data_IF_577449221557
#
_entry.id   IF_577449221557
#
_cell.length_a   1.000
_cell.length_b   1.000
_cell.length_c   1.000
_cell.angle_alpha   90.00
_cell.angle_beta   90.00
_cell.angle_gamma   90.00
#
_symmetry.space_group_name_H-M   'P 1'
#
loop_
_entity.id
_entity.type
_entity.pdbx_description
1 polymer ?
#
# COMPACT_ATOMS: atom_id res chain seq x y z
N UNK A 1 -58.05 -69.27 4.05
CA UNK A 1 -58.95 -69.70 3.30
C UNK A 1 -57.89 -69.33 2.02
N UNK A 2 -57.19 -70.46 1.44
CA UNK A 2 -57.48 -70.95 0.30
C UNK A 2 -57.81 -70.79 -1.07
N UNK A 3 -56.21 -71.40 -1.56
CA UNK A 3 -56.53 -71.70 -2.59
C UNK A 3 -56.11 -70.99 -3.89
N UNK A 4 -55.17 -70.89 -5.03
CA UNK A 4 -54.31 -72.24 -5.63
C UNK A 4 -53.44 -71.09 -6.91
N UNK A 5 -52.53 -71.70 -7.01
CA UNK A 5 -52.02 -72.17 -7.84
C UNK A 5 -52.32 -72.56 -9.50
N UNK A 6 -51.71 -72.22 -10.54
CA UNK A 6 -51.38 -73.39 -11.57
C UNK A 6 -50.68 -72.60 -12.48
N UNK A 7 -49.10 -73.42 -13.03
CA UNK A 7 -48.46 -73.26 -14.04
C UNK A 7 -49.03 -73.51 -15.14
N UNK A 8 -48.26 -72.99 -16.06
CA UNK A 8 -48.13 -73.50 -17.65
C UNK A 8 -46.32 -73.18 -18.25
N UNK A 9 -46.13 -74.24 -18.76
CA UNK A 9 -44.85 -73.90 -19.36
C UNK A 9 -44.54 -74.10 -20.85
N UNK A 10 -43.64 -73.36 -21.07
CA UNK A 10 -43.01 -73.98 -22.66
C UNK A 10 -43.14 -73.07 -23.78
N UNK A 11 -42.60 -72.34 -24.65
CA UNK A 11 -41.77 -72.58 -25.48
C UNK A 11 -40.75 -71.67 -26.64
N UNK A 12 -39.39 -72.11 -26.20
CA UNK A 12 -38.38 -71.39 -27.10
C UNK A 12 -38.83 -71.15 -28.45
N UNK A 13 -38.02 -70.34 -28.54
CA UNK A 13 -37.88 -69.64 -29.86
C UNK A 13 -36.70 -68.79 -30.31
N UNK A 14 -35.35 -69.12 -30.72
CA UNK A 14 -34.19 -68.28 -30.59
C UNK A 14 -34.57 -66.64 -31.99
N UNK A 15 -34.21 -65.53 -31.62
CA UNK A 15 -33.49 -64.73 -32.98
C UNK A 15 -32.49 -64.15 -32.70
N UNK A 16 -31.27 -64.71 -33.21
CA UNK A 16 -30.25 -63.60 -33.24
C UNK A 16 -30.59 -62.45 -34.06
N UNK A 17 -30.12 -61.08 -32.97
CA UNK A 17 -29.53 -59.92 -33.73
C UNK A 17 -28.92 -58.96 -32.81
N UNK A 18 -27.61 -58.61 -33.28
CA UNK A 18 -26.75 -57.58 -33.63
C UNK A 18 -26.91 -56.91 -32.29
N UNK A 19 -25.84 -57.00 -31.50
CA UNK A 19 -25.35 -55.76 -30.40
C UNK A 19 -24.42 -54.71 -31.33
N UNK A 20 -24.69 -53.43 -31.39
CA UNK A 20 -24.28 -52.79 -31.51
C UNK A 20 -23.77 -51.96 -30.56
N UNK A 21 -21.91 -52.32 -30.21
CA UNK A 21 -21.79 -51.94 -28.96
C UNK A 21 -21.48 -50.39 -29.36
N UNK A 22 -21.82 -49.19 -29.08
CA UNK A 22 -21.34 -47.56 -28.89
C UNK A 22 -20.54 -48.33 -27.61
N UNK A 23 -19.41 -47.59 -27.99
CA UNK A 23 -18.12 -47.41 -27.28
C UNK A 23 -17.99 -45.66 -27.20
N UNK A 24 -18.80 -45.53 -26.34
CA UNK A 24 -18.17 -43.62 -26.20
C UNK A 24 -16.44 -43.63 -25.76
N UNK A 25 -16.23 -43.14 -26.18
CA UNK A 25 -14.29 -42.85 -26.11
C UNK A 25 -14.71 -41.77 -25.33
N UNK A 26 -14.67 -41.50 -23.60
CA UNK A 26 -14.36 -40.63 -22.78
C UNK A 26 -13.12 -40.26 -23.18
N UNK A 27 -12.49 -39.47 -24.35
CA UNK A 27 -11.77 -38.33 -24.18
C UNK A 27 -11.80 -37.53 -23.04
N UNK A 28 -11.23 -37.77 -21.82
CA UNK A 28 -10.47 -36.87 -20.77
C UNK A 28 -9.29 -36.40 -21.49
N UNK A 29 -9.45 -35.30 -21.54
CA UNK A 29 -9.04 -34.39 -21.28
C UNK A 29 -7.27 -34.16 -20.04
N UNK A 30 -6.91 -35.29 -19.83
CA UNK A 30 -6.23 -35.00 -18.87
C UNK A 30 -5.20 -34.05 -19.22
N UNK A 31 -5.21 -32.80 -18.62
CA UNK A 31 -4.28 -31.54 -18.39
C UNK A 31 -2.96 -32.66 -18.16
N UNK A 32 -2.16 -31.98 -18.69
CA UNK A 32 -0.97 -32.87 -18.16
C UNK A 32 -0.73 -31.44 -17.71
N UNK A 33 -0.32 -31.48 -16.25
CA UNK A 33 0.33 -30.19 -15.63
C UNK A 33 1.81 -29.88 -16.64
N UNK A 34 1.80 -28.64 -17.04
CA UNK A 34 2.84 -27.60 -17.36
C UNK A 34 3.59 -27.72 -16.11
N UNK A 35 4.35 -28.39 -16.24
CA UNK A 35 5.94 -28.22 -15.14
C UNK A 35 6.07 -26.76 -15.21
N UNK A 36 5.82 -26.50 -13.76
CA UNK A 36 6.31 -25.26 -14.12
C UNK A 36 8.06 -25.04 -13.74
N UNK A 37 8.33 -24.30 -15.02
CA UNK A 37 9.84 -24.43 -15.11
C UNK A 37 10.43 -23.24 -13.93
N UNK A 38 10.96 -23.91 -12.99
CA UNK A 38 11.53 -23.49 -11.59
C UNK A 38 12.87 -22.43 -12.10
N UNK A 39 12.82 -21.40 -12.32
CA UNK A 39 13.77 -20.17 -12.51
C UNK A 39 15.53 -20.76 -11.98
N UNK A 40 16.40 -21.08 -12.59
CA UNK A 40 17.68 -21.11 -11.81
C UNK A 40 17.82 -19.86 -11.59
N UNK A 41 17.85 -19.81 -10.20
CA UNK A 41 18.21 -18.43 -8.89
C UNK A 41 19.49 -18.75 -9.30
N UNK A 42 19.90 -17.47 -9.16
CA UNK A 42 21.31 -16.78 -8.81
C UNK A 42 21.85 -17.03 -7.31
N UNK A 43 20.60 -16.48 -6.52
CA UNK A 43 20.79 -16.85 -4.67
C UNK A 43 19.95 -17.29 -4.63
N UNK A 44 19.74 -18.18 -3.68
CA UNK A 44 18.26 -18.60 -3.01
C UNK A 44 18.25 -18.48 -1.75
N UNK A 45 18.91 -18.31 -0.52
CA UNK A 45 19.04 -17.67 0.62
C UNK A 45 18.84 -16.09 0.64
N UNK A 46 17.36 -15.36 1.14
CA UNK A 46 17.39 -14.12 1.33
C UNK A 46 17.13 -13.75 3.31
N UNK A 47 17.20 -12.58 2.82
CA UNK A 47 16.92 -11.71 3.94
C UNK A 47 16.42 -10.68 3.69
N UNK A 48 14.95 -10.29 4.01
CA UNK A 48 14.11 -9.20 3.57
C UNK A 48 13.47 -8.58 4.75
N UNK A 49 13.66 -7.34 4.69
CA UNK A 49 13.42 -6.42 5.61
C UNK A 49 11.96 -5.77 5.65
N UNK A 50 11.46 -5.64 7.26
CA UNK A 50 9.68 -4.73 7.09
C UNK A 50 9.88 -4.40 8.89
N UNK A 51 8.85 -3.28 8.26
CA UNK A 51 8.31 -2.75 9.46
C UNK A 51 6.72 -3.12 10.19
N UNK A 52 6.30 -3.33 10.96
CA UNK A 52 5.39 -4.26 11.83
C UNK A 52 4.17 -3.40 11.11
N UNK A 53 3.54 -3.17 10.33
CA UNK A 53 2.31 -3.10 9.47
C UNK A 53 1.32 -4.19 8.80
N UNK A 54 0.46 -3.87 8.86
CA UNK A 54 -0.78 -5.03 7.89
C UNK A 54 -0.03 -4.85 6.19
N UNK A 55 0.13 -3.95 5.77
CA UNK A 55 0.67 -4.07 4.41
C UNK A 55 1.56 -4.53 3.91
N UNK A 56 2.91 -5.22 4.90
CA UNK A 56 3.87 -5.97 4.16
C UNK A 56 3.05 -7.80 4.37
N UNK A 57 2.20 -7.90 4.55
CA UNK A 57 1.21 -8.92 4.44
C UNK A 57 1.83 -9.92 3.25
N UNK A 58 2.30 -9.28 1.91
CA UNK A 58 2.20 -9.95 1.40
C UNK A 58 3.70 -11.10 0.94
N UNK A 59 4.65 -9.94 1.87
CA UNK A 59 5.85 -11.04 2.12
C UNK A 59 5.56 -11.84 3.64
N UNK A 60 4.70 -11.83 4.30
CA UNK A 60 4.46 -12.71 4.89
C UNK A 60 3.40 -13.99 4.63
N UNK A 61 2.17 -14.00 3.66
CA UNK A 61 1.71 -14.63 2.80
C UNK A 61 2.68 -15.16 1.96
N UNK A 62 3.46 -15.05 1.14
CA UNK A 62 4.58 -15.66 0.29
C UNK A 62 5.41 -16.59 1.03
N UNK A 63 5.71 -16.27 2.29
CA UNK A 63 6.58 -17.35 3.18
C UNK A 63 5.58 -18.08 3.57
N UNK A 64 4.10 -17.91 4.36
CA UNK A 64 3.63 -19.22 4.98
C UNK A 64 2.91 -19.96 4.31
N UNK A 65 2.44 -19.37 2.81
CA UNK A 65 2.04 -20.05 1.42
C UNK A 65 3.01 -20.81 0.95
N UNK A 66 4.34 -20.67 1.30
CA UNK A 66 5.41 -21.46 0.62
C UNK A 66 5.67 -20.84 -0.79
N UNK A 67 4.93 -19.70 -1.24
CA UNK A 67 5.75 -19.20 -2.45
C UNK A 67 6.82 -18.62 -2.55
N UNK A 68 7.74 -18.34 -1.74
CA UNK A 68 8.92 -18.19 -2.07
C UNK A 68 9.74 -19.44 -2.27
N UNK A 69 9.11 -21.06 -1.93
CA UNK A 69 9.94 -21.97 -1.57
C UNK A 69 9.36 -22.60 -3.09
N UNK A 70 8.36 -22.42 -3.62
CA UNK A 70 7.79 -23.15 -4.69
C UNK A 70 9.00 -22.06 -6.12
N UNK A 71 9.06 -21.05 -5.71
CA UNK A 71 10.43 -20.54 -6.66
C UNK A 71 12.18 -20.73 -6.35
N UNK A 72 11.84 -21.54 -5.40
CA UNK A 72 13.52 -21.89 -5.17
C UNK A 72 13.99 -20.60 -4.35
N UNK A 73 13.38 -20.24 -3.53
CA UNK A 73 13.99 -19.43 -2.63
C UNK A 73 13.91 -19.38 -1.03
N UNK A 74 14.51 -19.42 -0.07
CA UNK A 74 14.68 -19.86 1.18
C UNK A 74 14.94 -18.25 1.94
N UNK A 75 13.74 -17.77 2.29
CA UNK A 75 13.25 -15.92 2.73
C UNK A 75 13.77 -16.22 4.77
N UNK A 76 14.29 -15.62 5.16
CA UNK A 76 14.08 -14.87 6.34
C UNK A 76 13.26 -13.74 6.58
N UNK A 77 12.29 -13.26 7.15
CA UNK A 77 11.79 -12.37 7.28
C UNK A 77 12.32 -11.44 8.29
N UNK A 78 12.70 -10.24 8.89
CA UNK A 78 13.36 -9.54 9.39
C UNK A 78 12.64 -8.58 9.92
N UNK A 79 11.96 -8.10 11.42
CA UNK A 79 11.25 -7.07 12.00
C UNK A 79 12.64 -5.78 11.70
N UNK A 80 12.20 -4.78 11.73
CA UNK A 80 13.01 -3.19 11.58
C UNK A 80 12.76 -2.68 12.44
N UNK A 81 13.63 -1.86 13.50
CA UNK A 81 13.01 -0.79 14.48
C UNK A 81 12.16 0.24 13.81
N UNK A 82 13.11 1.08 12.86
CA UNK A 82 12.49 2.19 11.44
C UNK A 82 13.30 2.06 9.95
N UNK A 83 12.24 3.13 9.79
CA UNK A 83 12.50 3.28 8.39
C UNK A 83 13.86 3.22 7.67
N UNK A 84 14.61 4.30 8.72
CA UNK A 84 16.03 4.63 8.50
C UNK A 84 16.74 3.44 8.52
N UNK A 85 16.87 2.56 9.32
CA UNK A 85 17.47 1.60 9.61
C UNK A 85 17.24 0.28 8.71
N UNK A 86 16.23 0.06 7.87
CA UNK A 86 15.74 -0.88 7.04
C UNK A 86 16.28 -0.13 5.61
N UNK A 87 16.24 0.70 5.50
CA UNK A 87 16.71 1.89 4.65
C UNK A 87 18.45 1.70 4.25
N UNK A 88 19.31 1.62 5.13
CA UNK A 88 20.69 1.43 5.48
C UNK A 88 20.93 0.09 5.45
N UNK A 89 20.28 -0.53 5.35
CA UNK A 89 20.14 -2.19 5.89
C UNK A 89 20.53 -3.15 4.50
N UNK A 90 19.51 -1.89 3.46
CA UNK A 90 19.70 -2.67 1.94
C UNK A 90 20.18 -2.08 1.73
N UNK A 91 21.12 -0.90 1.63
CA UNK A 91 21.90 -0.74 0.75
C UNK A 91 23.68 -0.60 1.57
N UNK A 92 23.75 -1.11 2.77
CA UNK A 92 24.94 -1.72 3.30
C UNK A 92 24.79 -3.60 2.90
N UNK A 93 23.92 -4.40 2.24
CA UNK A 93 23.83 -5.47 2.02
C UNK A 93 23.30 -6.29 3.05
N UNK A 94 23.25 -6.13 4.06
CA UNK A 94 22.55 -6.77 5.22
C UNK A 94 21.23 -7.26 4.97
N UNK A 95 20.43 -6.57 4.70
CA UNK A 95 19.25 -7.25 3.97
C UNK A 95 18.94 -6.98 2.00
N UNK A 96 18.75 -8.14 1.22
CA UNK A 96 19.12 -8.40 0.55
C UNK A 96 17.47 -7.38 -0.37
N UNK A 97 16.31 -7.11 -0.01
CA UNK A 97 15.37 -6.25 -0.15
C UNK A 97 14.93 -6.25 1.18
N UNK A 98 13.77 -5.15 1.04
CA UNK A 98 12.62 -4.68 2.00
C UNK A 98 11.33 -3.88 1.30
N UNK A 99 9.79 -4.47 2.38
CA UNK A 99 8.82 -3.23 2.38
C UNK A 99 9.52 -2.55 2.49
N UNK A 100 9.14 -1.27 1.63
CA UNK A 100 9.45 0.63 1.80
C UNK A 100 8.31 0.98 1.59
N UNK A 101 9.11 2.37 2.03
CA UNK A 101 8.12 3.32 2.00
C UNK A 101 8.29 3.71 0.10
N UNK A 102 7.12 4.02 -0.49
CA UNK A 102 7.77 4.17 -1.94
C UNK A 102 8.24 5.23 -2.32
N UNK A 103 8.56 6.42 -1.54
CA UNK A 103 9.13 7.56 -1.32
C UNK A 103 10.82 7.09 -1.25
N UNK A 104 11.06 6.22 -0.52
CA UNK A 104 12.26 6.36 -0.43
C UNK A 104 12.89 5.66 -1.30
N UNK A 105 12.91 4.50 -2.43
CA UNK A 105 13.61 4.35 -3.57
C UNK A 105 14.33 5.58 -4.09
N UNK A 106 12.99 6.35 -4.48
CA UNK A 106 13.18 7.90 -4.99
C UNK A 106 14.20 8.87 -4.71
N UNK A 107 13.84 9.20 -3.10
CA UNK A 107 14.52 9.79 -2.36
C UNK A 107 16.28 9.58 -2.39
N UNK A 108 16.27 8.37 -2.05
CA UNK A 108 17.85 7.55 -1.99
C UNK A 108 18.43 7.90 -3.59
N UNK A 109 17.51 7.68 -4.37
CA UNK A 109 18.03 7.89 -5.79
C UNK A 109 18.45 9.15 -6.58
N UNK A 110 17.96 10.27 -5.55
CA UNK A 110 18.22 11.64 -6.34
C UNK A 110 18.92 12.25 -5.08
N UNK A 111 19.23 11.70 -3.93
CA UNK A 111 20.58 11.77 -2.98
C UNK A 111 19.66 12.68 -1.81
N UNK A 112 18.18 12.75 -1.58
CA UNK A 112 17.55 13.45 -0.20
C UNK A 112 18.11 12.45 0.79
N UNK A 113 18.73 13.04 1.53
CA UNK A 113 19.17 12.04 2.86
C UNK A 113 20.45 11.21 2.45
N UNK A 114 19.96 9.83 2.56
CA UNK A 114 21.07 8.83 2.33
C UNK A 114 21.15 9.11 0.80
N UNK A 115 22.25 9.06 -0.46
CA UNK A 115 22.10 8.30 -1.69
C UNK A 115 22.89 7.11 -2.09
N UNK A 116 21.87 6.36 -2.91
CA UNK A 116 21.96 4.95 -3.02
C UNK A 116 20.82 5.22 -4.59
N UNK A 117 20.92 3.64 -5.20
CA UNK A 117 20.23 3.74 -6.51
C UNK A 117 19.46 2.50 -5.63
N UNK A 118 18.36 2.90 -5.97
CA UNK A 118 17.26 1.38 -5.11
C UNK A 118 16.51 1.67 -6.42
N UNK A 119 15.52 0.39 -6.23
CA UNK A 119 14.70 0.37 -7.51
C UNK A 119 13.57 -0.57 -6.75
N UNK A 120 12.84 -0.45 -7.80
CA UNK A 120 11.23 -1.51 -7.36
C UNK A 120 10.54 -2.24 -8.28
N UNK A 121 10.66 -3.39 -8.58
CA UNK A 121 9.73 -3.98 -9.54
C UNK A 121 8.10 -4.39 -9.23
N UNK A 122 8.15 -4.11 -7.85
CA UNK A 122 6.46 -4.71 -7.21
C UNK A 122 6.18 -2.96 -6.03
N UNK A 123 4.79 -2.47 -6.68
CA UNK A 123 4.02 -1.87 -5.50
C UNK A 123 3.29 -3.21 -4.71
N UNK A 124 3.59 -2.86 -3.32
CA UNK A 124 3.00 -3.76 -2.53
C UNK A 124 1.60 -3.51 -1.69
N UNK A 125 0.88 -2.30 -1.86
CA UNK A 125 -0.88 -2.32 -1.88
C UNK A 125 -1.09 -0.94 -2.20
N UNK A 126 -2.51 -0.73 -2.13
CA UNK A 126 -2.96 0.41 -2.19
C UNK A 126 -3.52 0.55 -0.84
N UNK A 127 -3.69 2.20 -0.59
CA UNK A 127 -4.32 2.18 0.56
C UNK A 127 -3.76 2.60 2.14
N UNK A 128 -4.72 1.80 3.16
CA UNK A 128 -3.95 1.40 4.25
C UNK A 128 -3.67 2.36 5.46
N UNK A 129 -3.83 3.25 4.90
CA UNK A 129 -3.54 4.38 5.90
C UNK A 129 -4.50 4.65 6.81
N UNK A 130 -4.41 5.65 7.89
CA UNK A 130 -5.24 6.43 8.58
C UNK A 130 -4.77 8.01 9.01
N UNK A 131 -5.73 8.64 9.53
CA UNK A 131 -5.02 9.62 10.07
C UNK A 131 -5.79 9.62 11.53
N UNK A 132 -5.44 9.81 12.71
CA UNK A 132 -6.17 9.39 13.84
C UNK A 132 -5.51 10.59 15.27
N UNK A 133 -6.43 11.41 15.51
CA UNK A 133 -6.41 12.62 16.32
C UNK A 133 -6.64 11.91 17.78
N UNK A 134 -6.22 12.70 18.72
CA UNK A 134 -6.95 12.55 20.40
C UNK A 134 -7.75 12.96 20.46
N UNK A 135 -8.27 12.06 21.72
CA UNK A 135 -9.90 12.22 21.65
C UNK A 135 -10.14 14.07 22.51
N UNK A 136 -9.57 14.57 22.85
CA UNK A 136 -9.72 16.12 22.84
C UNK A 136 -9.78 17.18 21.62
N UNK A 137 -8.81 16.26 20.81
CA UNK A 137 -9.08 17.15 19.33
C UNK A 137 -10.06 16.89 19.13
N UNK A 138 -10.49 15.54 18.81
CA UNK A 138 -11.57 15.20 18.36
C UNK A 138 -13.27 15.77 18.66
N UNK A 139 -12.51 16.06 19.85
CA UNK A 139 -14.55 16.60 20.36
C UNK A 139 -14.54 17.83 20.36
N UNK A 140 -13.16 18.02 19.84
CA UNK A 140 -13.34 19.97 19.39
C UNK A 140 -13.43 20.28 17.99
N UNK A 141 -13.29 18.98 17.30
CA UNK A 141 -13.38 18.92 15.99
C UNK A 141 -14.39 19.21 15.40
N UNK A 142 -15.41 18.05 16.24
CA UNK A 142 -16.56 16.96 15.86
C UNK A 142 -17.99 18.35 15.86
N UNK A 143 -17.70 19.34 16.77
CA UNK A 143 -18.72 20.00 16.24
C UNK A 143 -18.94 20.88 14.64
N UNK A 144 -17.98 21.01 13.72
CA UNK A 144 -17.64 21.39 12.91
C UNK A 144 -17.83 20.75 12.31
N UNK A 145 -18.14 18.78 12.30
CA UNK A 145 -18.52 18.00 11.04
C UNK A 145 -19.83 18.25 10.83
N UNK A 146 -20.57 18.48 9.38
CA UNK A 146 -22.20 17.36 9.00
C UNK A 146 -22.36 16.56 9.67
N UNK A 147 -22.97 15.98 10.19
CA UNK A 147 -23.97 15.20 10.68
C UNK A 147 -24.79 14.35 9.40
N UNK A 148 -24.55 13.17 9.16
CA UNK A 148 -25.15 12.29 8.20
C UNK A 148 -26.77 11.84 8.61
N UNK A 149 -27.58 11.15 8.07
CA UNK A 149 -28.87 11.40 8.57
C UNK A 149 -29.20 9.95 9.39
N UNK A 150 -28.03 9.04 10.13
CA UNK A 150 -27.79 8.10 11.23
C UNK A 150 -27.32 8.77 11.80
N UNK A 151 -27.16 9.96 12.25
CA UNK A 151 -26.27 10.87 13.50
C UNK A 151 -25.36 10.25 13.62
N UNK A 152 -24.21 10.60 12.45
CA UNK A 152 -23.19 9.79 12.84
C UNK A 152 -21.97 11.05 11.69
N UNK A 153 -21.00 11.24 11.69
CA UNK A 153 -19.99 12.07 11.48
C UNK A 153 -19.82 11.69 9.85
N UNK A 154 -20.17 13.08 8.80
CA UNK A 154 -19.86 12.67 7.40
C UNK A 154 -18.66 12.20 7.30
N UNK A 155 -18.64 11.72 6.36
CA UNK A 155 -17.29 11.23 5.68
C UNK A 155 -17.20 11.30 4.37
N UNK A 156 -16.12 12.17 3.47
CA UNK A 156 -14.93 12.24 4.04
C UNK A 156 -14.70 13.45 4.49
N UNK A 157 -14.55 13.30 6.01
CA UNK A 157 -13.66 14.61 7.03
C UNK A 157 -13.12 15.40 6.77
N UNK A 158 -13.26 17.00 5.93
CA UNK A 158 -11.51 17.34 5.73
C UNK A 158 -11.40 18.60 6.70
N UNK A 159 -9.86 18.84 6.74
CA UNK A 159 -9.37 19.03 7.64
C UNK A 159 -9.29 20.66 7.79
N UNK A 160 -10.13 21.50 7.27
CA UNK A 160 -11.16 22.72 8.08
C UNK A 160 -11.74 22.47 9.14
N UNK A 161 -12.62 21.64 9.27
CA UNK A 161 -12.97 21.18 10.88
C UNK A 161 -11.77 21.15 11.84
N UNK A 162 -10.72 20.88 11.39
CA UNK A 162 -9.28 20.75 12.52
C UNK A 162 -8.79 22.13 12.45
N UNK A 163 -8.73 22.97 11.20
CA UNK A 163 -8.39 24.08 11.13
C UNK A 163 -8.67 24.56 12.46
N UNK A 164 -9.81 25.04 12.91
CA UNK A 164 -10.42 25.92 14.19
C UNK A 164 -9.61 25.52 15.25
N UNK A 165 -9.25 24.12 15.46
CA UNK A 165 -8.49 23.70 16.40
C UNK A 165 -7.24 24.21 16.91
N UNK A 166 -6.68 23.88 15.60
CA UNK A 166 -5.08 24.48 15.06
C UNK A 166 -5.39 25.90 15.62
N UNK A 167 -6.19 26.61 15.34
CA UNK A 167 -5.78 27.85 15.40
C UNK A 167 -6.31 28.47 16.91
N UNK A 168 -7.27 27.42 17.57
CA UNK A 168 -7.05 27.76 19.32
C UNK A 168 -6.03 27.20 19.96
N UNK A 169 -5.10 26.31 19.56
CA UNK A 169 -3.88 25.99 20.05
C UNK A 169 -2.85 27.63 19.85
N UNK A 170 -2.92 27.87 18.66
CA UNK A 170 -1.90 29.09 18.50
C UNK A 170 -2.06 30.49 19.30
N UNK A 171 -3.81 30.59 19.08
CA UNK A 171 -4.24 31.60 19.97
C UNK A 171 -3.88 31.27 21.93
N UNK A 172 -3.63 30.28 22.30
CA UNK A 172 -3.36 29.67 23.35
C UNK A 172 -1.25 30.01 23.34
N UNK A 173 -0.81 30.18 22.20
CA UNK A 173 0.42 30.16 22.06
C UNK A 173 1.44 28.76 22.16
N UNK A 174 0.34 27.81 22.21
CA UNK A 174 0.56 26.13 22.11
C UNK A 174 0.84 25.94 20.37
N UNK A 175 1.55 24.72 20.57
CA UNK A 175 2.00 24.38 18.80
C UNK A 175 0.95 23.20 18.65
N UNK A 176 0.31 22.68 17.78
CA UNK A 176 -0.35 21.93 17.36
C UNK A 176 0.43 20.55 16.69
N UNK A 177 1.19 19.34 17.09
CA UNK A 177 1.70 18.31 17.03
C UNK A 177 1.13 16.54 16.19
N UNK A 178 1.75 16.83 14.83
CA UNK A 178 1.13 15.58 14.88
C UNK A 178 2.52 14.76 13.79
N UNK A 179 2.59 13.67 14.41
CA UNK A 179 2.77 12.55 13.99
C UNK A 179 3.16 11.84 12.33
N UNK A 180 4.34 11.64 12.08
CA UNK A 180 4.37 11.14 10.60
C UNK A 180 5.62 9.93 10.66
N UNK A 181 5.77 8.84 9.61
CA UNK A 181 6.86 7.82 9.89
C UNK A 181 7.82 7.95 9.34
N UNK A 182 8.30 8.90 7.90
CA UNK A 182 9.67 9.26 7.77
C UNK A 182 9.01 10.59 6.53
N UNK A 183 9.98 11.44 6.71
CA UNK A 183 10.03 12.56 5.77
C UNK A 183 9.32 11.91 4.60
N UNK A 184 9.88 11.23 3.90
CA UNK A 184 9.62 10.65 2.07
C UNK A 184 8.46 9.83 2.22
N UNK A 185 7.91 9.81 3.35
CA UNK A 185 6.82 8.44 3.45
C UNK A 185 5.73 9.31 2.71
N UNK A 186 5.01 8.38 2.39
CA UNK A 186 3.56 8.45 1.75
C UNK A 186 2.09 8.94 3.06
N UNK A 187 2.75 8.57 3.82
CA UNK A 187 1.85 9.16 5.48
C UNK A 187 1.98 10.44 5.47
N UNK A 188 3.54 10.81 5.57
CA UNK A 188 3.90 12.28 5.92
C UNK A 188 3.49 13.53 4.16
N UNK A 189 3.09 12.81 3.17
CA UNK A 189 2.31 13.42 2.16
C UNK A 189 0.98 13.79 2.09
N UNK A 190 0.38 12.59 2.39
CA UNK A 190 -1.06 12.93 3.00
C UNK A 190 -1.41 13.17 3.86
N UNK A 191 -0.66 13.31 4.84
CA UNK A 191 -0.75 14.03 6.16
C UNK A 191 -0.93 15.69 5.90
N UNK A 192 0.13 16.08 5.19
CA UNK A 192 0.13 17.35 4.59
C UNK A 192 -0.56 18.01 3.52
N UNK A 193 -1.20 16.67 2.76
CA UNK A 193 -2.08 17.14 1.87
C UNK A 193 -3.28 17.25 1.99
N UNK A 194 -3.75 16.49 3.24
CA UNK A 194 -5.05 16.59 4.10
C UNK A 194 -4.92 18.12 4.50
N UNK A 195 -4.24 18.32 5.16
CA UNK A 195 -3.73 19.50 6.20
C UNK A 195 -4.00 20.90 5.09
N UNK A 196 -3.24 21.13 4.08
CA UNK A 196 -3.01 21.72 3.15
C UNK A 196 -4.29 21.99 2.69
N UNK A 197 -5.10 21.14 2.15
CA UNK A 197 -6.22 20.71 1.47
C UNK A 197 -7.95 21.76 2.48
N UNK A 198 -7.68 21.86 3.91
CA UNK A 198 -8.27 22.52 4.81
C UNK A 198 -7.97 23.64 5.24
N UNK A 199 -6.89 24.20 4.57
CA UNK A 199 -5.99 25.43 4.98
C UNK A 199 -5.04 25.23 5.83
N UNK A 200 -4.60 24.46 6.00
CA UNK A 200 -3.35 24.18 7.75
C UNK A 200 -2.59 23.88 6.89
N UNK A 201 -1.66 25.16 6.83
CA UNK A 201 -0.10 24.90 6.58
C UNK A 201 0.87 24.02 7.00
N UNK A 202 1.23 23.01 6.67
CA UNK A 202 2.17 21.74 7.23
C UNK A 202 3.67 21.76 7.32
N UNK A 203 3.73 23.01 7.13
CA UNK A 203 5.85 23.88 7.13
C UNK A 203 6.05 23.45 5.69
N UNK A 204 7.39 23.42 5.72
CA UNK A 204 7.88 23.45 4.32
C UNK A 204 9.78 22.88 4.94
N UNK A 205 10.32 21.94 3.82
CA UNK A 205 11.90 21.79 4.21
C UNK A 205 12.57 22.73 3.14
N UNK A 206 13.91 22.71 3.33
CA UNK A 206 14.60 23.50 2.86
C UNK A 206 15.95 22.49 3.04
N UNK A 207 16.98 22.71 1.80
CA UNK A 207 18.77 22.98 2.26
C UNK A 207 19.30 22.83 3.72
N UNK A 208 18.86 24.04 4.47
CA UNK A 208 19.39 24.40 5.56
C UNK A 208 18.33 24.10 7.03
N UNK A 209 17.38 23.52 6.49
CA UNK A 209 16.69 22.76 7.35
C UNK A 209 15.64 21.74 6.95
N UNK A 210 15.86 20.88 7.49
CA UNK A 210 15.25 19.40 6.90
C UNK A 210 13.93 18.90 7.92
N UNK A 211 13.82 19.72 9.13
CA UNK A 211 12.59 19.34 9.76
C UNK A 211 11.26 19.54 9.36
N UNK A 212 11.37 19.40 8.43
CA UNK A 212 9.77 20.11 7.15
C UNK A 212 8.73 21.14 8.28
N UNK A 213 9.37 22.00 9.07
CA UNK A 213 8.38 22.71 10.07
C UNK A 213 8.40 24.05 9.76
N UNK A 214 9.29 24.99 8.53
CA UNK A 214 9.27 26.20 8.36
C UNK A 214 7.79 26.68 8.12
N UNK A 215 7.51 27.74 8.53
CA UNK A 215 6.25 28.11 8.46
C UNK A 215 4.78 27.61 9.00
N UNK A 216 4.98 26.06 9.69
CA UNK A 216 4.22 25.70 9.67
C UNK A 216 3.08 26.00 11.10
N UNK A 217 1.61 25.78 10.40
CA UNK A 217 0.65 25.91 11.42
C UNK A 217 0.16 24.80 11.63
N UNK A 218 0.49 23.38 11.73
CA UNK A 218 0.82 21.97 12.15
C UNK A 218 2.26 21.54 12.41
N UNK A 219 2.99 21.27 13.57
CA UNK A 219 4.66 20.87 13.35
C UNK A 219 4.15 19.40 13.15
N UNK A 220 5.01 18.40 12.19
CA UNK A 220 5.31 17.43 11.65
C UNK A 220 6.30 16.65 12.16
N UNK A 221 6.54 15.66 12.78
CA UNK A 221 7.92 15.15 13.12
C UNK A 221 7.62 13.53 13.70
N UNK A 222 8.70 12.49 13.55
CA UNK A 222 8.72 11.57 12.86
C UNK A 222 8.54 10.64 14.47
N UNK A 223 8.10 9.88 14.08
CA UNK A 223 7.44 8.69 15.11
C UNK A 223 7.19 7.28 15.02
N UNK A 224 8.01 5.89 15.05
CA UNK A 224 8.00 4.98 14.31
C UNK A 224 6.31 4.54 14.26
N UNK A 225 5.66 3.49 13.44
CA UNK A 225 4.41 3.32 13.58
C UNK A 225 4.08 2.81 14.90
N UNK A 226 4.86 1.72 15.54
CA UNK A 226 3.74 0.61 16.50
C UNK A 226 3.88 1.70 17.83
N UNK A 227 5.00 3.02 18.22
CA UNK A 227 4.64 4.12 18.78
C UNK A 227 3.62 5.07 18.70
N UNK A 228 3.12 5.05 17.72
CA UNK A 228 2.07 6.26 17.42
C UNK A 228 1.16 6.22 18.56
N UNK A 229 0.13 4.90 18.99
CA UNK A 229 -0.70 5.18 20.36
C UNK A 229 0.17 5.66 21.50
N UNK A 230 0.87 5.24 21.59
CA UNK A 230 1.72 5.59 22.84
C UNK A 230 1.87 7.04 23.10
N UNK A 231 2.65 7.41 22.10
CA UNK A 231 2.93 9.14 21.74
C UNK A 231 1.90 9.72 21.64
N UNK A 232 1.03 9.56 21.07
CA UNK A 232 -0.87 10.22 21.32
C UNK A 232 -0.92 10.00 22.54
N UNK A 233 -1.02 8.97 23.68
CA UNK A 233 -1.70 8.35 24.87
C UNK A 233 -0.72 9.33 26.00
N UNK A 234 0.57 9.59 25.76
CA UNK A 234 1.61 10.49 26.28
C UNK A 234 1.16 12.22 26.19
N UNK A 235 0.33 12.73 25.43
CA UNK A 235 -0.29 14.04 24.49
C UNK A 235 1.00 14.49 24.24
N UNK A 236 2.35 13.59 23.64
CA UNK A 236 3.33 14.51 23.16
C UNK A 236 3.52 14.93 21.58
N UNK A 237 1.80 13.79 21.37
CA UNK A 237 1.69 14.88 19.47
C UNK A 237 -0.33 14.28 19.99
N UNK A 238 -0.83 15.32 18.66
CA UNK A 238 -2.28 15.72 19.07
C UNK A 238 -2.60 14.83 18.31
N UNK A 239 -2.05 14.30 16.86
CA UNK A 239 -2.93 13.29 16.02
C UNK A 239 -1.64 12.82 15.00
N UNK A 240 -1.95 11.78 14.29
CA UNK A 240 -0.67 10.76 13.82
C UNK A 240 -1.48 10.68 12.16
N UNK A 241 -0.39 10.46 11.17
CA UNK A 241 -0.90 9.29 10.08
C UNK A 241 -0.21 8.12 10.09
N UNK A 242 -0.89 7.17 9.67
CA UNK A 242 -0.12 5.86 10.22
C UNK A 242 -0.63 4.67 9.17
N UNK A 243 -0.09 3.62 8.98
CA UNK A 243 -0.34 2.46 8.70
C UNK A 243 -1.58 1.36 9.50
N UNK A 244 -2.26 0.66 9.13
CA UNK A 244 -2.60 -0.16 10.36
C UNK A 244 -1.80 -1.45 10.34
N UNK A 245 -1.79 -1.59 11.81
CA UNK A 245 -2.89 -1.43 12.54
C UNK A 245 -3.04 -0.83 13.82
N UNK A 246 -1.98 0.27 13.47
CA UNK A 246 -1.85 1.46 14.99
C UNK A 246 -3.02 2.66 14.80
N UNK A 247 -3.72 2.61 13.76
CA UNK A 247 -5.50 3.53 13.69
C UNK A 247 -5.76 3.07 14.60
N UNK A 248 -6.33 1.61 14.48
CA UNK A 248 -7.33 0.69 15.36
C UNK A 248 -7.08 0.38 16.49
N UNK A 249 -5.71 -0.07 16.68
CA UNK A 249 -5.12 -0.01 18.18
C UNK A 249 -5.75 1.22 18.77
N UNK A 250 -5.57 2.55 18.27
CA UNK A 250 -6.08 3.70 19.77
C UNK A 250 -7.55 3.38 19.89
N UNK A 251 -8.05 3.24 18.44
CA UNK A 251 -9.55 2.88 19.04
C UNK A 251 -10.00 2.01 19.68
N UNK A 252 -9.16 1.10 19.96
CA UNK A 252 -9.88 -0.12 20.59
C UNK A 252 -8.83 0.04 22.14
N UNK A 253 -7.97 0.60 22.26
CA UNK A 253 -7.65 1.30 23.81
C UNK A 253 -8.58 2.43 24.30
N UNK A 254 -9.51 3.05 23.30
CA UNK A 254 -10.47 4.40 23.51
C UNK A 254 -9.53 5.63 23.60
N UNK A 255 -8.02 5.98 23.03
CA UNK A 255 -7.45 7.01 23.28
C UNK A 255 -7.57 7.71 21.97
N UNK A 256 -7.91 7.61 20.85
CA UNK A 256 -7.89 8.10 19.50
C UNK A 256 -8.97 7.85 18.60
N UNK A 257 -9.22 8.71 17.91
CA UNK A 257 -10.34 8.99 16.92
C UNK A 257 -9.69 8.76 15.44
N UNK A 258 -9.55 7.48 14.66
CA UNK A 258 -9.32 8.04 13.10
C UNK A 258 -10.31 9.00 12.36
N UNK A 259 -9.82 10.00 11.86
CA UNK A 259 -10.84 11.01 11.37
C UNK A 259 -11.28 10.83 10.13
N UNK A 260 -10.11 10.07 9.41
CA UNK A 260 -10.13 10.08 7.71
C UNK A 260 -8.69 8.73 6.99
N UNK A 261 -9.52 8.00 6.65
CA UNK A 261 -8.46 7.24 5.75
C UNK A 261 -7.81 7.40 4.37
N UNK A 262 -7.24 7.02 3.97
CA UNK A 262 -6.23 7.00 2.69
C UNK A 262 -6.90 7.50 1.22
N UNK A 263 -7.71 6.00 1.17
CA UNK A 263 -8.98 6.35 -0.09
C UNK A 263 -10.05 7.33 0.18
N UNK A 264 -10.02 7.60 1.28
CA UNK A 264 -10.79 9.51 1.00
C UNK A 264 -10.16 10.38 1.04
N UNK A 265 -9.01 10.34 1.00
CA UNK A 265 -7.77 11.62 0.79
C UNK A 265 -7.38 11.66 -0.83
N UNK A 266 -7.31 10.14 -1.47
CA UNK A 266 -6.80 9.65 -2.70
C UNK A 266 -7.49 8.69 -2.95
N UNK A 267 -8.22 8.06 -3.88
CA UNK A 267 -8.34 6.99 -3.72
C UNK A 267 -7.72 6.11 -4.56
N UNK A 268 -7.74 4.61 -4.10
CA UNK A 268 -6.47 4.16 -4.69
C UNK A 268 -5.23 4.49 -4.62
N UNK A 269 -5.20 5.05 -4.06
CA UNK A 269 -3.69 5.91 -3.51
C UNK A 269 -2.29 4.42 -3.65
N UNK A 270 -1.62 4.36 -4.29
CA UNK A 270 -0.21 3.73 -4.21
C UNK A 270 0.33 3.74 -2.53
N UNK A 271 0.64 2.96 -1.62
CA UNK A 271 1.23 3.13 -0.57
C UNK A 271 3.06 2.46 -0.38
N UNK A 272 3.17 1.17 -0.37
CA UNK A 272 3.89 0.08 -0.51
C UNK A 272 5.00 0.11 -1.73
N UNK A 273 6.10 -0.42 -1.32
CA UNK A 273 7.18 -0.72 -2.95
C UNK A 273 8.02 -2.36 -1.91
N UNK A 274 8.72 -2.69 -2.85
CA UNK A 274 9.26 -3.86 -2.05
C UNK A 274 10.88 -3.13 -3.16
N UNK A 275 11.39 -2.89 -2.01
CA UNK A 275 12.63 -2.13 -2.68
C UNK A 275 14.24 -2.98 -2.72
N UNK A 276 15.00 -3.08 -3.97
CA UNK A 276 16.25 -3.29 -3.57
C UNK A 276 17.33 -3.10 -4.08
N UNK A 277 18.45 -2.64 -4.44
CA UNK A 277 19.50 -1.87 -4.88
C UNK A 277 19.32 -2.18 -6.42
N UNK A 278 19.79 -1.71 -6.71
CA UNK A 278 20.04 -1.41 -8.48
C UNK A 278 21.23 -2.41 -8.33
N UNK A 279 22.33 -2.70 -7.63
CA UNK A 279 23.64 -3.54 -7.83
C UNK A 279 22.56 -5.15 -7.56
N UNK A 280 22.18 -5.34 -6.64
CA UNK A 280 20.89 -6.60 -6.40
C UNK A 280 20.40 -6.85 -7.76
N UNK A 281 19.64 -6.05 -8.27
CA UNK A 281 18.76 -6.62 -9.71
C UNK A 281 19.91 -7.14 -11.04
N UNK A 282 21.13 -6.59 -11.11
CA UNK A 282 22.22 -6.49 -11.88
C UNK A 282 22.17 -7.98 -11.87
N UNK A 283 22.88 -8.09 -10.58
CA UNK A 283 23.73 -9.53 -10.33
C UNK A 283 22.73 -10.72 -10.23
N UNK A 284 21.68 -10.64 -9.35
CA UNK A 284 20.73 -11.83 -9.55
C UNK A 284 19.59 -11.79 -10.21
N UNK A 285 19.49 -11.30 -11.45
CA UNK A 285 17.96 -11.19 -12.30
C UNK A 285 16.85 -12.38 -12.13
N UNK A 286 17.71 -13.69 -12.09
CA UNK A 286 16.32 -14.59 -11.85
C UNK A 286 15.75 -14.57 -10.53
N UNK A 287 16.79 -14.20 -9.37
CA UNK A 287 16.17 -14.35 -8.22
C UNK A 287 15.57 -12.76 -7.91
N UNK A 288 15.43 -11.90 -8.44
CA UNK A 288 14.37 -10.56 -8.23
C UNK A 288 13.11 -11.56 -9.34
N UNK A 289 13.09 -12.03 -10.29
CA UNK A 289 12.10 -12.27 -11.21
C UNK A 289 10.98 -13.43 -10.62
N UNK A 290 11.83 -14.17 -9.66
CA UNK A 290 11.21 -15.39 -8.89
C UNK A 290 10.88 -14.71 -7.35
N UNK A 291 11.64 -13.88 -7.04
CA UNK A 291 10.85 -12.82 -5.91
C UNK A 291 9.39 -12.35 -6.54
N UNK A 292 9.67 -11.93 -7.28
CA UNK A 292 8.60 -10.65 -8.04
C UNK A 292 7.53 -11.93 -8.17
N UNK A 293 7.59 -12.58 -8.84
CA UNK A 293 6.55 -13.70 -9.18
C UNK A 293 6.04 -14.42 -7.90
N UNK A 294 6.31 -14.75 -6.30
CA UNK A 294 6.22 -14.53 -4.99
C UNK A 294 5.24 -13.91 -4.71
N UNK A 295 6.01 -12.55 -4.73
CA UNK A 295 4.73 -11.81 -4.18
C UNK A 295 3.79 -11.18 -5.27
N UNK A 296 3.73 -11.33 -6.25
CA UNK A 296 2.22 -11.09 -7.11
C UNK A 296 1.41 -12.20 -6.83
N UNK A 297 1.55 -13.29 -6.76
CA UNK A 297 1.28 -14.52 -6.16
C UNK A 297 0.25 -14.49 -4.52
N UNK A 298 1.04 -13.89 -4.15
CA UNK A 298 0.65 -13.83 -2.80
C UNK A 298 -0.02 -12.31 -2.19
N UNK A 299 -0.10 -11.24 -3.18
CA UNK A 299 -0.79 -10.45 -3.56
C UNK A 299 -2.32 -10.77 -3.89
N UNK A 300 -2.18 -11.80 -5.01
CA UNK A 300 -3.31 -11.97 -5.67
C UNK A 300 -3.94 -13.14 -4.83
N UNK A 301 -3.94 -13.78 -3.94
CA UNK A 301 -4.03 -14.95 -3.18
C UNK A 301 -4.95 -14.00 -2.03
N UNK A 302 -4.19 -12.60 -1.17
CA UNK A 302 -4.60 -11.60 -0.61
C UNK A 302 -6.39 -11.19 -0.70
N UNK A 303 -6.26 -11.04 -2.20
CA UNK A 303 -7.57 -10.17 -2.62
C UNK A 303 -8.56 -11.29 -3.26
N UNK A 304 -8.27 -12.50 -3.42
CA UNK A 304 -8.91 -13.43 -4.10
C UNK A 304 -10.73 -14.20 -3.40
N UNK A 305 -11.08 -13.93 -4.26
CA UNK A 305 -13.01 -14.30 -3.94
C UNK A 305 -12.95 -13.11 -2.99
N UNK A 306 -12.91 -11.97 -2.88
CA UNK A 306 -13.28 -10.82 -2.52
C UNK A 306 -13.39 -10.92 -1.28
N UNK A 307 -11.93 -10.63 -1.04
CA UNK A 307 -10.98 -10.68 0.36
C UNK A 307 -11.68 -11.86 0.69
N UNK A 308 -11.86 -13.01 0.79
CA UNK A 308 -11.97 -14.74 1.29
C UNK A 308 -11.08 -14.94 2.39
N UNK A 309 -9.45 -14.66 1.69
CA UNK A 309 -8.04 -15.30 2.55
C UNK A 309 -8.02 -14.41 3.83
N UNK A 310 -9.24 -13.15 3.76
CA UNK A 310 -7.74 -11.92 4.81
C UNK A 310 -7.98 -12.35 5.92
N UNK A 311 -9.28 -13.31 6.50
CA UNK A 311 -9.32 -13.67 8.12
C UNK A 311 -8.27 -14.68 8.15
N UNK A 312 -7.48 -15.60 7.83
CA UNK A 312 -6.00 -16.16 7.73
C UNK A 312 -4.91 -15.50 7.65
N UNK A 313 -4.93 -14.59 6.59
CA UNK A 313 -4.03 -13.06 6.79
C UNK A 313 -4.08 -12.46 8.01
N UNK A 314 -5.04 -12.35 8.37
CA UNK A 314 -4.87 -11.89 9.96
C UNK A 314 -4.42 -12.97 11.19
N UNK A 315 -4.49 -14.19 11.56
CA UNK A 315 -4.17 -14.79 12.26
C UNK A 315 -2.75 -15.07 11.76
N UNK A 316 -2.05 -15.07 10.33
CA UNK A 316 -0.78 -14.90 9.92
C UNK A 316 -0.03 -13.35 10.74
N UNK A 317 -0.58 -12.43 10.44
CA UNK A 317 0.23 -11.40 10.52
C UNK A 317 0.38 -10.96 12.07
N UNK A 318 -0.82 -11.88 13.04
CA UNK A 318 -1.17 -11.79 14.21
C UNK A 318 0.31 -11.89 14.86
N UNK A 319 0.64 -12.94 14.52
CA UNK A 319 1.75 -13.63 14.89
C UNK A 319 2.97 -12.78 15.36
N UNK A 320 4.22 -12.99 16.62
CA UNK A 320 4.85 -11.84 17.41
C UNK A 320 6.17 -11.57 15.91
N UNK A 321 6.41 -12.65 15.27
CA UNK A 321 7.18 -13.14 14.26
C UNK A 321 7.24 -11.71 13.25
N UNK A 322 6.01 -11.20 12.63
CA UNK A 322 5.04 -10.74 11.71
C UNK A 322 4.75 -8.92 12.22
N UNK A 323 3.48 -8.57 12.28
CA UNK A 323 2.83 -7.67 12.74
C UNK A 323 2.85 -7.54 14.31
N UNK A 324 2.26 -8.58 15.04
CA UNK A 324 2.01 -8.68 16.53
C UNK A 324 1.49 -8.24 17.52
N UNK A 325 0.19 -7.26 16.65
CA UNK A 325 -0.85 -7.09 17.33
C UNK A 325 -1.80 -7.85 17.31
N UNK A 326 -2.81 -7.59 18.30
CA UNK A 326 -4.07 -8.19 18.37
C UNK A 326 -4.84 -8.96 17.30
N UNK A 327 -5.16 -9.98 16.98
CA UNK A 327 -5.77 -10.11 15.75
C UNK A 327 -7.17 -9.76 15.73
N UNK A 328 -7.84 -9.23 16.39
CA UNK A 328 -9.16 -8.48 16.73
C UNK A 328 -9.01 -6.85 15.95
N UNK A 329 -7.83 -6.59 16.62
CA UNK A 329 -7.28 -5.10 16.13
C UNK A 329 -7.27 -4.91 14.34
N UNK A 330 -6.16 -6.01 14.06
CA UNK A 330 -5.62 -5.98 12.64
C UNK A 330 -6.68 -6.23 11.52
N UNK A 331 -7.97 -7.39 12.18
CA UNK A 331 -9.19 -7.39 11.19
C UNK A 331 -10.08 -6.82 11.26
N UNK A 332 -9.82 -5.64 11.81
CA UNK A 332 -10.89 -4.72 11.74
C UNK A 332 -10.75 -3.76 10.72
N UNK A 333 -9.52 -3.73 9.85
CA UNK A 333 -9.24 -2.75 8.76
C UNK A 333 -8.50 -4.00 7.36
N UNK A 334 -8.14 -5.02 8.12
CA UNK A 334 -8.07 -6.62 6.55
C UNK A 334 -9.22 -6.67 6.19
N UNK A 335 -10.35 -7.04 7.23
CA UNK A 335 -11.35 -7.38 6.36
C UNK A 335 -12.94 -7.08 5.61
N UNK A 336 -11.98 -5.44 5.00
CA UNK A 336 -12.87 -4.74 4.34
C UNK A 336 -14.19 -3.52 5.51
N UNK A 337 -13.56 -3.14 6.75
CA UNK A 337 -14.54 -3.02 7.54
C UNK A 337 -13.51 -1.77 8.16
N UNK A 338 -13.85 -0.63 9.01
CA UNK A 338 -12.94 0.38 9.64
C UNK A 338 -13.59 0.96 10.63
N UNK A 339 -13.44 1.29 11.92
CA UNK A 339 -13.66 1.88 13.30
C UNK A 339 -12.92 3.02 12.92
N UNK A 340 -13.80 3.90 13.00
CA UNK A 340 -13.83 5.57 13.65
C UNK A 340 -12.99 5.70 14.85
N UNK A 341 -14.77 6.21 15.27
CA UNK A 341 -15.15 6.75 16.64
C UNK A 341 -15.56 5.10 16.97
N UNK A 342 -15.44 4.92 18.42
CA UNK A 342 -15.55 3.41 19.05
C UNK A 342 -17.08 3.61 18.95
N UNK A 343 -17.32 1.81 17.97
CA UNK A 343 -18.90 1.94 18.17
C UNK A 343 -19.03 2.24 16.54
N UNK A 344 -18.36 3.28 15.87
CA UNK A 344 -18.58 3.65 14.47
C UNK A 344 -18.22 2.76 13.90
N UNK A 345 -18.25 1.43 13.39
CA UNK A 345 -17.87 0.47 12.78
C UNK A 345 -18.46 0.63 11.13
N UNK A 346 -17.64 0.75 10.26
CA UNK A 346 -18.16 1.10 8.99
C UNK A 346 -17.80 0.00 8.19
N UNK A 347 -18.15 -0.45 6.99
CA UNK A 347 -17.91 -1.40 5.67
C UNK A 347 -16.97 -0.22 4.83
N UNK A 348 -15.45 -0.50 4.52
CA UNK A 348 -14.31 0.37 3.74
C UNK A 348 -13.33 -0.83 3.32
N UNK A 349 -14.74 -1.87 2.15
CA UNK A 349 -14.11 -2.70 2.07
C UNK A 349 -12.63 -2.63 0.83
N UNK A 350 -12.43 -1.41 0.38
CA UNK A 350 -10.99 -1.10 -0.36
C UNK A 350 -9.79 -0.70 0.43
N UNK A 351 -10.09 -0.47 2.13
CA UNK A 351 -9.32 -0.38 2.77
C UNK A 351 -7.78 -0.42 2.70
N UNK A 352 -7.63 -1.90 2.65
CA UNK A 352 -6.68 -2.32 1.99
C UNK A 352 -6.49 -3.23 0.62
N UNK A 353 -5.57 -2.72 -0.38
CA UNK A 353 -5.71 -3.94 -1.46
C UNK A 353 -4.66 -3.96 -1.95
N UNK A 354 -4.56 -5.24 -2.47
CA UNK A 354 -2.84 -5.86 -2.56
C UNK A 354 -2.71 -6.35 -3.92
N UNK A 355 -4.02 -6.69 -4.89
CA UNK A 355 -4.09 -7.05 -6.06
C UNK A 355 -4.91 -6.59 -7.20
N UNK A 356 -6.08 -6.28 -6.72
CA UNK A 356 -7.04 -5.70 -7.69
C UNK A 356 -6.78 -3.87 -7.88
N UNK A 357 -7.50 -3.48 -8.79
CA UNK A 357 -6.69 -2.39 -9.51
C UNK A 357 -5.36 -2.08 -9.82
N UNK A 358 -4.47 -3.37 -10.41
CA UNK A 358 -3.49 -3.21 -10.55
C UNK A 358 -2.71 -2.76 -9.30
N UNK A 359 -2.77 -2.50 -8.02
CA UNK A 359 -2.60 -2.61 -6.80
C UNK A 359 -0.62 -2.98 -7.24
N UNK A 360 -0.43 -4.45 -8.01
CA UNK A 360 1.13 -4.41 -7.42
C UNK A 360 2.01 -4.37 -8.91
N UNK A 361 1.16 -3.50 -9.58
CA UNK A 361 2.01 -2.64 -10.89
C UNK A 361 2.52 -1.77 -11.08
N UNK A 362 4.16 -1.28 -10.51
CA UNK A 362 4.74 -0.43 -10.30
C UNK A 362 4.24 0.79 -11.26
N UNK A 363 3.31 1.83 -11.75
CA UNK A 363 3.28 3.03 -12.56
C UNK A 363 4.04 3.97 -12.17
N UNK A 364 4.86 4.54 -13.22
CA UNK A 364 5.48 5.80 -13.26
C UNK A 364 5.11 6.56 -12.50
N UNK A 365 3.53 6.62 -13.41
CA UNK A 365 2.86 7.75 -12.60
C UNK A 365 2.55 8.22 -11.16
N UNK A 366 3.31 7.15 -10.66
CA UNK A 366 2.81 6.69 -8.69
C UNK A 366 4.05 7.68 -8.48
N UNK A 367 5.17 7.28 -9.12
CA UNK A 367 6.48 7.58 -8.54
C UNK A 367 6.95 9.10 -8.86
N UNK A 368 6.27 9.79 -9.94
CA UNK A 368 5.90 10.90 -10.44
C UNK A 368 5.05 11.88 -9.08
N UNK A 369 4.29 11.22 -9.01
CA UNK A 369 3.22 12.20 -7.58
C UNK A 369 4.16 11.98 -6.52
N UNK A 370 4.90 11.28 -6.13
CA UNK A 370 5.42 11.59 -4.86
C UNK A 370 6.93 12.67 -5.18
N UNK A 371 7.37 12.69 -6.53
CA UNK A 371 8.41 13.35 -6.65
C UNK A 371 7.76 14.72 -6.93
N UNK A 372 6.34 15.06 -7.17
CA UNK A 372 5.51 15.95 -7.16
C UNK A 372 5.92 16.63 -5.84
N UNK A 373 5.96 16.01 -4.93
CA UNK A 373 5.07 16.01 -3.37
C UNK A 373 6.51 16.91 -3.05
N UNK A 374 7.34 15.68 -2.92
CA UNK A 374 8.69 16.16 -2.77
C UNK A 374 9.41 17.77 -2.98
N UNK A 375 8.74 17.89 -4.69
CA UNK A 375 8.93 19.46 -5.10
C UNK A 375 8.44 20.39 -4.06
N UNK A 376 6.74 20.10 -4.12
CA UNK A 376 5.93 21.21 -3.47
C UNK A 376 6.39 21.30 -2.16
N UNK A 377 7.10 20.44 -1.22
CA UNK A 377 7.25 20.97 0.63
C UNK A 377 8.92 21.10 0.51
N UNK A 378 9.53 21.44 -0.66
CA UNK A 378 11.10 21.97 -0.60
C UNK A 378 11.91 20.90 -0.32
N UNK A 379 11.41 19.42 -0.24
CA UNK A 379 12.50 18.64 -0.09
C UNK A 379 13.65 18.70 -1.84
N UNK A 380 12.52 18.77 -3.19
CA UNK A 380 13.47 18.67 -4.10
C UNK A 380 13.68 20.75 -3.95
N UNK A 381 15.15 21.18 -3.56
CA UNK A 381 14.42 22.66 -3.86
C UNK A 381 14.53 23.51 -5.17
N UNK A 382 15.07 22.84 -6.34
CA UNK A 382 15.17 23.38 -7.71
C UNK A 382 13.76 23.03 -8.56
N UNK A 383 13.72 23.93 -9.51
CA UNK A 383 12.72 23.82 -10.69
C UNK A 383 13.22 22.02 -11.56
N UNK A 384 12.50 21.57 -11.70
CA UNK A 384 12.70 20.20 -12.18
C UNK A 384 11.59 20.67 -13.73
N UNK A 385 12.16 20.32 -15.07
CA UNK A 385 11.21 19.86 -16.01
C UNK A 385 10.73 18.66 -15.63
N UNK A 386 9.35 18.91 -16.71
CA UNK A 386 8.47 17.14 -16.63
C UNK A 386 9.71 16.55 -17.15
N UNK A 387 10.17 16.26 -18.19
CA UNK A 387 11.23 15.31 -18.49
C UNK A 387 12.18 15.05 -17.19
N UNK A 388 12.40 15.36 -16.52
CA UNK A 388 13.13 14.71 -15.37
C UNK A 388 12.66 14.18 -14.34
N UNK A 389 10.89 14.33 -14.00
CA UNK A 389 10.31 13.56 -13.39
C UNK A 389 9.69 12.06 -13.92
N UNK A 390 9.86 12.24 -15.55
CA UNK A 390 10.06 10.97 -15.77
C UNK A 390 10.85 9.82 -15.98
N UNK A 391 11.72 10.73 -16.19
CA UNK A 391 12.98 10.03 -16.21
C UNK A 391 13.78 9.10 -14.87
N UNK A 392 13.40 9.87 -14.01
CA UNK A 392 13.35 9.63 -12.44
C UNK A 392 12.46 8.49 -12.16
N UNK A 393 11.63 8.85 -12.38
CA UNK A 393 10.83 7.44 -12.08
C UNK A 393 11.00 6.09 -12.65
N UNK A 394 11.64 6.21 -14.32
CA UNK A 394 11.82 5.72 -14.61
C UNK A 394 13.06 4.91 -14.30
N UNK A 395 14.02 5.67 -13.64
CA UNK A 395 15.15 4.88 -13.05
C UNK A 395 14.72 4.04 -12.00
N UNK A 396 13.79 4.16 -11.34
CA UNK A 396 13.00 3.75 -10.03
C UNK A 396 12.29 2.80 -10.53
N UNK A 397 11.24 2.80 -10.72
CA UNK A 397 10.26 1.98 -10.72
C UNK A 397 10.67 0.71 -12.14
N UNK A 398 10.15 0.04 -11.72
CA UNK A 398 10.98 -1.17 -12.87
C UNK A 398 9.26 -1.88 -12.91
N UNK A 399 8.82 -1.72 -13.91
CA UNK A 399 7.31 -2.20 -14.80
C UNK A 399 7.76 -3.28 -15.57
N UNK A 400 9.24 -3.09 -16.41
CA UNK A 400 9.85 -4.57 -17.18
C UNK A 400 10.25 -5.73 -16.57
N UNK A 401 10.46 -5.58 -15.07
CA UNK A 401 10.35 -7.02 -14.38
C UNK A 401 9.67 -7.26 -13.95
N UNK A 402 8.12 -6.30 -13.45
CA UNK A 402 7.14 -7.02 -13.66
C UNK A 402 6.36 -7.68 -14.11
N UNK A 403 6.15 -6.93 -15.46
CA UNK A 403 5.94 -7.88 -16.84
C UNK A 403 6.25 -8.85 -17.04
N UNK A 404 7.66 -9.06 -17.53
CA UNK A 404 8.61 -10.66 -16.93
C UNK A 404 7.79 -11.54 -16.31
N UNK A 405 7.84 -11.20 -14.71
CA UNK A 405 7.66 -12.26 -14.10
C UNK A 405 6.36 -12.56 -13.84
N UNK A 406 5.07 -11.48 -14.46
CA UNK A 406 3.84 -11.86 -14.89
C UNK A 406 3.78 -12.71 -16.22
N UNK A 407 4.44 -12.83 -17.41
CA UNK A 407 4.41 -13.08 -18.26
C UNK A 407 4.68 -14.83 -17.99
N UNK A 408 5.90 -14.98 -17.49
CA UNK A 408 6.50 -16.02 -16.87
C UNK A 408 4.81 -17.33 -15.56
N UNK A 409 4.60 -16.29 -14.71
CA UNK A 409 3.06 -16.82 -14.05
C UNK A 409 2.32 -17.18 -15.45
N UNK A 410 2.28 -16.55 -16.07
CA UNK A 410 0.96 -17.09 -16.93
C UNK A 410 1.45 -17.92 -17.79
N UNK A 411 2.73 -18.21 -18.32
CA UNK A 411 3.14 -19.46 -19.31
C UNK A 411 3.29 -20.62 -18.11
N UNK A 412 3.42 -20.47 -16.65
CA UNK A 412 3.43 -21.38 -15.31
C UNK A 412 1.78 -22.20 -15.05
N UNK A 413 1.22 -21.04 -15.89
CA UNK A 413 -0.43 -21.54 -15.69
C UNK A 413 -0.84 -20.71 -14.33
N UNK A 414 -0.70 -20.33 -13.44
CA UNK A 414 -0.41 -19.52 -12.46
C UNK A 414 -1.30 -18.38 -12.39
N UNK A 415 -1.21 -17.60 -13.52
CA UNK A 415 -2.09 -16.47 -13.44
C UNK A 415 -2.84 -16.31 -14.50
N UNK A 416 -3.35 -15.26 -14.86
CA UNK A 416 -4.18 -14.92 -16.03
C UNK A 416 -3.82 -13.24 -16.69
N UNK A 417 -3.87 -13.60 -17.86
CA UNK A 417 -3.15 -12.25 -18.64
C UNK A 417 -4.15 -11.21 -18.56
N UNK A 418 -5.26 -11.24 -18.20
CA UNK A 418 -6.56 -10.03 -18.54
C UNK A 418 -6.11 -9.67 -16.51
N UNK A 419 -5.47 -10.30 -15.75
CA UNK A 419 -5.06 -9.75 -14.50
C UNK A 419 -3.99 -8.84 -14.71
N UNK A 420 -3.39 -8.55 -15.76
CA UNK A 420 -2.02 -7.58 -15.78
C UNK A 420 -2.60 -6.22 -16.75
N UNK A 421 -1.52 -5.36 -16.36
CA UNK A 421 -1.90 -4.00 -17.30
C UNK A 421 -1.17 -4.22 -18.25
N UNK A 422 -0.61 -5.31 -19.53
CA UNK A 422 -0.11 -5.29 -20.37
C UNK A 422 -0.42 -4.44 -21.92
N UNK A 423 0.21 -3.45 -22.28
CA UNK A 423 0.15 -2.65 -23.31
C UNK A 423 0.01 -1.09 -22.93
N UNK A 424 0.25 -1.07 -21.81
CA UNK A 424 0.48 0.30 -20.84
C UNK A 424 1.94 0.78 -21.08
N UNK A 425 1.38 2.29 -21.04
CA UNK A 425 3.16 3.14 -20.99
C UNK A 425 3.24 3.36 -19.57
N UNK A 426 2.88 2.88 -18.73
CA UNK A 426 3.39 3.19 -17.18
C UNK A 426 2.98 4.04 -16.60
N UNK A 427 1.91 4.61 -17.39
CA UNK A 427 1.23 5.70 -16.60
C UNK A 427 -0.31 5.69 -16.47
N UNK A 428 -0.98 5.88 -15.28
CA UNK A 428 -2.77 5.96 -15.08
C UNK A 428 -3.36 7.52 -15.82
N UNK A 429 -4.24 7.14 -15.82
CA UNK A 429 -4.92 8.17 -16.48
C UNK A 429 -5.12 9.07 -15.75
N UNK A 430 -4.82 10.64 -16.02
CA UNK A 430 -5.71 11.42 -14.92
C UNK A 430 -6.61 11.29 -14.30
N UNK A 431 -6.51 11.61 -13.25
CA UNK A 431 -7.93 11.50 -11.98
C UNK A 431 -8.14 13.10 -10.78
N UNK A 432 -9.09 13.31 -10.67
CA UNK A 432 -9.35 13.91 -9.57
C UNK A 432 -10.02 13.59 -8.55
N UNK A 433 -9.84 12.45 -8.51
CA UNK A 433 -10.15 11.33 -7.14
C UNK A 433 -9.36 11.98 -6.17
N UNK A 434 -9.32 13.18 -5.36
CA UNK A 434 -8.71 13.36 -4.47
C UNK A 434 -9.62 14.46 -3.60
N UNK A 435 -9.67 14.51 -2.58
CA UNK A 435 -10.29 15.42 -1.49
C UNK A 435 -10.36 16.83 -1.88
N UNK A 436 -9.83 17.13 -2.14
CA UNK A 436 -10.03 18.79 -2.85
C UNK A 436 -10.02 18.68 -4.44
N UNK A 437 -10.47 17.40 -5.08
CA UNK A 437 -11.10 17.59 -6.82
C UNK A 437 -10.13 17.63 -7.35
N UNK A 438 -8.85 18.35 -6.83
CA UNK A 438 -7.79 18.91 -8.20
C UNK A 438 -7.45 17.70 -8.91
N UNK A 439 -6.87 18.13 -10.30
CA UNK A 439 -6.70 16.73 -11.31
C UNK A 439 -5.45 16.60 -10.95
N UNK A 440 -4.92 15.30 -11.07
CA UNK A 440 -3.45 14.76 -11.35
C UNK A 440 -3.18 13.70 -12.17
N UNK A 441 -2.45 14.97 -12.82
CA UNK A 441 -1.68 13.65 -14.39
C UNK A 441 -0.56 13.79 -14.19
N UNK A 442 0.02 12.53 -14.14
CA UNK A 442 1.65 11.62 -14.25
C UNK A 442 2.41 12.82 -14.98
N UNK A 443 1.86 12.97 -16.15
CA UNK A 443 2.65 13.77 -17.28
C UNK A 443 3.07 15.03 -17.59
N UNK A 444 2.02 15.83 -16.69
CA UNK A 444 2.19 17.24 -16.27
C UNK A 444 2.80 17.79 -14.83
N UNK A 445 3.84 16.98 -14.27
CA UNK A 445 4.12 17.14 -12.84
C UNK A 445 3.98 18.53 -11.94
N UNK A 446 4.66 19.60 -12.91
CA UNK A 446 4.48 21.13 -12.87
C UNK A 446 3.40 21.91 -12.86
N UNK A 447 2.24 21.58 -13.64
CA UNK A 447 0.87 21.74 -14.20
C UNK A 447 0.49 21.85 -12.80
N UNK A 448 0.50 20.10 -12.39
CA UNK A 448 -0.10 19.91 -10.76
C UNK A 448 0.27 20.24 -9.40
N UNK A 449 1.71 20.36 -9.60
CA UNK A 449 1.82 21.17 -8.10
C UNK A 449 1.55 22.79 -8.30
N UNK A 450 1.60 23.04 -9.68
CA UNK A 450 0.54 25.13 -9.68
C UNK A 450 -0.40 24.90 -9.47
N UNK A 451 -1.24 24.24 -9.72
CA UNK A 451 -3.00 23.51 -9.23
C UNK A 451 -3.04 23.78 -7.43
N UNK A 452 -1.97 23.04 -6.71
CA UNK A 452 -2.13 23.17 -5.30
C UNK A 452 -2.04 24.50 -4.90
N UNK A 453 -3.06 24.37 -4.20
CA UNK A 453 -3.10 25.92 -3.42
C UNK A 453 -2.13 26.26 -2.15
N UNK A 454 -1.59 25.61 -1.27
CA UNK A 454 -0.25 25.82 -0.40
C UNK A 454 0.77 24.81 -0.74
N UNK A 455 1.74 24.96 -0.63
CA UNK A 455 2.67 24.63 -0.95
C UNK A 455 3.53 25.46 -2.05
N UNK A 456 4.62 25.05 -2.35
CA UNK A 456 5.85 25.51 -3.33
C UNK A 456 4.99 25.70 -4.95
N UNK A 457 5.14 26.57 -5.77
CA UNK A 457 4.80 26.38 -6.86
C UNK A 457 5.78 25.55 -7.91
N UNK A 458 5.84 25.06 -8.86
CA UNK A 458 7.01 24.40 -9.24
C UNK A 458 8.26 25.84 -9.89
N UNK A 459 8.05 26.62 -9.88
CA UNK A 459 9.02 27.86 -10.34
C UNK A 459 9.53 28.43 -8.97
N UNK A 460 9.01 28.05 -8.02
CA UNK A 460 9.39 28.68 -6.30
C UNK A 460 9.94 27.99 -5.80
N UNK A 461 10.78 28.73 -4.77
CA UNK A 461 11.58 28.15 -3.60
C UNK A 461 11.64 28.66 -2.50
N UNK A 462 12.47 28.33 -1.29
CA UNK A 462 12.52 28.99 -0.06
C UNK A 462 14.22 29.53 -0.26
N UNK A 463 13.91 31.20 0.02
CA UNK A 463 14.97 31.85 0.41
C UNK A 463 14.72 31.82 2.22
N UNK A 464 15.70 31.09 2.78
CA UNK A 464 15.70 30.99 4.22
C UNK A 464 13.76 30.73 4.76
N UNK A 465 13.73 31.56 4.95
CA UNK A 465 11.97 31.15 5.25
C UNK A 465 10.86 31.84 4.62
N UNK A 466 11.41 32.39 3.40
CA UNK A 466 10.92 33.50 2.60
C UNK A 466 11.01 32.81 1.13
N UNK A 467 9.42 32.34 0.58
CA UNK A 467 9.30 32.06 -0.50
C UNK A 467 9.38 32.60 -2.09
N UNK A 468 10.36 32.57 -3.03
CA UNK A 468 10.93 33.70 -3.81
C UNK A 468 10.42 32.80 -5.11
N UNK A 469 10.85 33.44 -5.97
CA UNK A 469 10.18 32.66 -7.61
C UNK A 469 8.64 32.82 -8.22
N UNK A 470 8.55 32.93 -9.54
CA UNK A 470 7.22 32.90 -10.06
C UNK A 470 6.65 31.83 -10.08
#
# INVERSE_FOLDING_TARGET
>A
MVHHATTGRLKTRNLVQCLSVLTAVLLGSSAIPVDAKMLKVEKDELKLGFIKLTDMAPLAIAKEKGFFEDEGLYVTLEPQANWKVLLDRVIDGELDGAHMLAGQPLAATIGYGTKAHIVTPFSMDLNGNGITVSNPVWEAMKTNIPTGPDGKPQHPIKADALKLVVDAFKAEGKSFKMGMVFPVSTHNYELRYWLASGGINPGYYSTNDTSGQIKADALLSVTPPPQMPATLEAGTIDGYCVGEPWNQAAVFKGIGVPVISSSEIWKNKPEKVFGLTDEFVKKYPNTTLALTKALIRAAEWLDENNNANRMEAVKILSKPEYVGADAAVIANSMTGTFEYEKGDKRPVPDFNVFFRYNATYPFYSDAVWYLSQMRRWGQIADQKPDAWYDETAKSVYRPDIYMKAAELLIEDGEAKKEDFPFGTDGYKAPTAEFIDGITYDGKKPNAYIDSLKIGLKAGQKLDGTTVVGN
#
